data_IF_432763540235
#
_entry.id   IF_432763540235
#
_cell.length_a   1.000
_cell.length_b   1.000
_cell.length_c   1.000
_cell.angle_alpha   90.00
_cell.angle_beta   90.00
_cell.angle_gamma   90.00
#
_symmetry.space_group_name_H-M   'P 1'
#
loop_
_entity.id
_entity.type
_entity.pdbx_description
1 polymer ?
#
# COMPACT_ATOMS: atom_id res chain seq x y z
N UNK A 1 -21.37 -15.08 24.60
CA UNK A 1 -21.36 -14.96 23.15
C UNK A 1 -20.12 -14.28 22.85
N UNK A 2 -19.03 -14.87 22.41
CA UNK A 2 -17.92 -14.43 21.64
C UNK A 2 -18.15 -13.09 21.19
N UNK A 3 -17.45 -11.48 20.91
CA UNK A 3 -17.91 -10.29 20.21
C UNK A 3 -16.73 -10.22 19.14
N UNK A 4 -16.57 -10.50 18.34
CA UNK A 4 -15.94 -9.86 17.25
C UNK A 4 -15.67 -8.50 17.02
N UNK A 5 -14.82 -7.75 17.09
CA UNK A 5 -14.45 -6.17 16.95
C UNK A 5 -13.13 -6.42 15.99
N UNK A 6 -13.28 -5.04 15.78
CA UNK A 6 -12.23 -4.84 14.37
C UNK A 6 -11.29 -3.62 15.35
N UNK A 7 -9.77 -3.72 15.25
CA UNK A 7 -8.86 -2.05 15.55
C UNK A 7 -8.36 -2.28 13.97
N UNK A 8 -8.25 -0.81 14.20
CA UNK A 8 -7.64 -0.53 12.96
C UNK A 8 -6.24 1.07 13.23
N UNK A 9 -4.78 0.45 12.59
CA UNK A 9 -3.97 0.88 12.22
C UNK A 9 -3.90 1.57 11.29
N UNK A 10 -3.41 3.22 11.21
CA UNK A 10 -3.55 3.81 10.55
C UNK A 10 -2.00 4.49 10.68
N UNK A 11 -0.99 4.48 9.60
CA UNK A 11 0.21 4.67 8.74
C UNK A 11 0.40 5.71 7.59
N UNK A 12 1.37 6.32 7.21
CA UNK A 12 1.73 6.78 6.17
C UNK A 12 2.77 6.53 5.52
N UNK A 13 2.88 6.37 4.10
CA UNK A 13 4.10 6.57 2.98
C UNK A 13 4.17 7.50 2.23
N UNK A 14 5.38 8.40 1.35
CA UNK A 14 5.32 8.66 0.47
C UNK A 14 6.46 7.98 -0.34
N UNK A 15 5.53 8.01 -1.76
CA UNK A 15 6.19 7.15 -2.55
C UNK A 15 5.98 8.06 -4.06
N UNK A 16 6.94 8.24 -4.95
CA UNK A 16 6.66 8.26 -6.59
C UNK A 16 6.09 7.20 -7.25
N UNK A 17 5.43 7.42 -8.44
CA UNK A 17 5.20 6.34 -9.20
C UNK A 17 4.37 7.15 -10.61
N UNK A 18 4.42 6.42 -11.63
CA UNK A 18 3.95 6.16 -12.89
C UNK A 18 3.13 5.55 -13.45
N UNK A 19 1.76 5.61 -13.59
CA UNK A 19 0.89 4.46 -14.31
C UNK A 19 0.63 4.23 -15.75
N UNK A 20 1.69 3.58 -16.34
CA UNK A 20 1.82 3.34 -17.33
C UNK A 20 1.88 1.67 -18.02
N UNK A 21 1.49 1.47 -19.34
CA UNK A 21 0.95 0.44 -19.86
C UNK A 21 2.21 0.42 -21.18
N UNK A 22 3.08 -0.73 -20.64
CA UNK A 22 3.80 -0.83 -21.94
C UNK A 22 3.51 -1.19 -23.35
N UNK A 23 2.02 -2.02 -22.95
CA UNK A 23 1.83 -2.13 -24.28
C UNK A 23 1.25 -0.97 -25.08
N UNK A 24 1.26 -0.11 -25.06
CA UNK A 24 0.46 1.04 -25.69
C UNK A 24 1.05 1.91 -26.11
N UNK A 25 1.03 3.12 -26.96
CA UNK A 25 1.42 4.11 -27.05
C UNK A 25 1.34 5.17 -26.30
N UNK A 26 2.03 6.51 -26.28
CA UNK A 26 1.92 7.62 -24.94
C UNK A 26 0.78 8.39 -25.18
N UNK A 27 0.11 8.25 -26.42
CA UNK A 27 -1.07 9.21 -26.53
C UNK A 27 -1.97 8.09 -25.92
N UNK A 28 -2.11 7.27 -26.07
CA UNK A 28 -2.94 5.88 -25.47
C UNK A 28 -3.02 6.19 -23.87
N UNK A 29 -1.53 6.14 -23.12
CA UNK A 29 -1.12 5.95 -22.16
C UNK A 29 -1.82 6.95 -21.09
N UNK A 30 -1.60 8.29 -22.33
CA UNK A 30 -2.17 10.01 -21.87
C UNK A 30 -3.69 10.02 -22.12
N UNK A 31 -4.40 9.43 -22.74
CA UNK A 31 -6.07 9.50 -22.73
C UNK A 31 -6.40 8.54 -21.55
N UNK A 32 -5.75 7.51 -21.04
CA UNK A 32 -6.24 6.58 -20.43
C UNK A 32 -5.81 7.10 -19.11
N UNK A 33 -4.66 7.28 -18.74
CA UNK A 33 -4.40 7.71 -17.37
C UNK A 33 -4.03 9.08 -16.93
N UNK A 34 -4.50 9.84 -17.89
CA UNK A 34 -4.26 10.95 -18.04
C UNK A 34 -2.76 11.84 -17.02
N UNK A 35 -2.48 12.58 -16.55
CA UNK A 35 -1.40 13.37 -15.78
C UNK A 35 -0.73 12.14 -15.24
N UNK A 36 -1.20 11.06 -14.51
CA UNK A 36 -0.59 9.87 -13.75
C UNK A 36 0.04 9.31 -14.82
N UNK A 37 0.05 9.19 -16.30
CA UNK A 37 1.19 8.48 -16.68
C UNK A 37 2.33 9.51 -17.61
N UNK A 38 2.78 10.58 -16.99
CA UNK A 38 3.92 11.46 -16.79
C UNK A 38 5.19 10.86 -17.24
N UNK A 39 6.02 10.80 -17.98
CA UNK A 39 7.24 10.16 -18.50
C UNK A 39 7.85 10.59 -17.29
N UNK A 40 7.99 11.61 -16.80
CA UNK A 40 9.12 12.37 -15.12
C UNK A 40 8.05 12.06 -13.57
N UNK A 41 7.01 10.65 -13.93
CA UNK A 41 6.23 10.29 -12.63
C UNK A 41 5.80 11.63 -12.12
N UNK A 42 5.36 11.05 -11.09
CA UNK A 42 4.91 12.04 -9.87
C UNK A 42 5.03 11.30 -8.35
N UNK A 43 4.19 11.71 -7.44
CA UNK A 43 4.48 11.30 -5.88
C UNK A 43 3.24 11.44 -4.98
N UNK A 44 2.41 10.72 -4.22
CA UNK A 44 1.42 10.88 -3.34
C UNK A 44 2.20 10.36 -1.71
N UNK A 45 1.44 11.44 -0.99
CA UNK A 45 1.69 10.63 0.22
C UNK A 45 0.45 9.73 0.97
N UNK A 46 0.70 9.04 0.56
CA UNK A 46 -0.46 7.61 0.72
C UNK A 46 -0.44 7.38 2.32
N UNK A 47 -1.89 7.58 2.68
CA UNK A 47 -2.41 6.93 4.29
C UNK A 47 -3.02 5.31 3.85
N UNK A 48 -2.26 4.80 5.05
CA UNK A 48 -2.25 3.26 5.03
C UNK A 48 -3.40 3.24 6.28
N UNK A 49 -4.55 2.19 6.25
CA UNK A 49 -5.52 1.85 6.69
C UNK A 49 -5.24 0.18 7.24
N UNK A 50 -4.64 -0.14 8.26
CA UNK A 50 -4.61 -2.07 8.56
C UNK A 50 -5.82 -2.09 9.33
N UNK A 51 -6.50 -2.97 8.75
CA UNK A 51 -7.74 -3.51 9.69
C UNK A 51 -7.79 -4.86 10.25
N UNK A 52 -7.25 -5.40 11.55
CA UNK A 52 -7.30 -6.51 12.03
C UNK A 52 -8.91 -6.91 12.91
N UNK A 53 -9.49 -7.67 12.21
CA UNK A 53 -10.71 -8.03 13.11
C UNK A 53 -10.41 -9.71 13.87
N UNK A 54 -10.93 -9.49 15.25
CA UNK A 54 -10.74 -11.07 15.98
C UNK A 54 -11.49 -10.77 17.07
N UNK A 55 -11.59 -11.74 18.08
CA UNK A 55 -12.43 -11.55 19.28
C UNK A 55 -11.33 -11.26 20.22
N UNK A 56 -11.31 -10.04 20.83
CA UNK A 56 -10.59 -9.58 22.50
C UNK A 56 -10.15 -10.72 23.19
N UNK A 57 -8.77 -11.52 23.25
CA UNK A 57 -8.31 -12.25 23.97
C UNK A 57 -9.00 -11.99 25.35
N UNK A 58 -8.88 -13.12 26.65
CA UNK A 58 -9.81 -12.47 27.47
C UNK A 58 -9.69 -11.93 28.77
N UNK A 59 -8.18 -12.29 28.73
CA UNK A 59 -7.01 -12.17 30.11
C UNK A 59 -6.44 -10.17 29.77
N UNK A 60 -6.45 -10.05 28.39
CA UNK A 60 -5.65 -8.97 28.02
C UNK A 60 -6.76 -7.98 27.07
N UNK A 61 -8.19 -8.30 26.48
CA UNK A 61 -9.04 -7.46 25.88
C UNK A 61 -8.64 -6.93 24.75
N UNK A 62 -7.40 -7.71 24.14
CA UNK A 62 -6.90 -6.97 22.61
C UNK A 62 -7.10 -8.27 21.58
N UNK A 63 -7.32 -7.27 20.68
CA UNK A 63 -7.48 -8.24 19.51
C UNK A 63 -5.98 -8.94 18.80
N UNK A 64 -5.29 -8.13 18.96
CA UNK A 64 -3.68 -7.43 18.36
C UNK A 64 -2.86 -6.60 19.12
N UNK A 65 -2.25 -6.62 19.92
CA UNK A 65 -1.18 -5.40 20.81
C UNK A 65 -1.28 -4.24 19.40
N UNK A 66 -1.26 -3.37 19.63
CA UNK A 66 -1.26 -2.03 18.90
C UNK A 66 0.30 -1.91 18.10
N UNK A 67 1.56 -1.91 19.56
CA UNK A 67 2.58 -1.55 18.69
C UNK A 67 3.27 -2.72 17.86
N UNK A 68 3.22 -3.99 18.18
CA UNK A 68 3.30 -5.08 17.68
C UNK A 68 2.81 -5.25 15.81
N UNK A 69 1.62 -4.46 15.70
CA UNK A 69 0.53 -4.24 14.29
C UNK A 69 1.70 -2.82 13.61
N UNK A 70 2.26 -2.60 14.65
CA UNK A 70 2.91 -0.64 14.49
C UNK A 70 4.20 -1.49 13.68
N UNK A 71 4.97 -2.48 14.56
CA UNK A 71 6.17 -2.61 14.16
C UNK A 71 6.05 -4.11 12.68
N UNK A 72 4.99 -4.74 12.70
CA UNK A 72 4.62 -5.23 11.30
C UNK A 72 4.60 -4.72 10.17
N UNK A 73 3.63 -3.29 10.18
CA UNK A 73 3.32 -2.39 9.08
C UNK A 73 4.78 -1.59 8.62
N UNK A 74 5.62 -1.41 9.60
CA UNK A 74 6.96 -0.69 9.38
C UNK A 74 7.50 -1.70 8.78
N UNK A 75 8.01 -2.94 9.08
CA UNK A 75 8.59 -3.78 8.41
C UNK A 75 8.42 -4.34 7.37
N UNK A 76 6.70 -4.68 7.08
CA UNK A 76 6.63 -5.61 6.01
C UNK A 76 6.46 -4.79 4.78
N UNK A 77 5.88 -3.32 5.05
CA UNK A 77 5.39 -2.29 4.07
C UNK A 77 6.32 -1.00 4.54
N UNK A 78 6.78 -0.12 5.34
CA UNK A 78 6.70 1.45 5.10
C UNK A 78 8.69 0.83 4.73
N UNK A 79 9.21 0.30 5.30
CA UNK A 79 11.09 -0.51 5.15
C UNK A 79 11.24 -0.85 3.42
N UNK A 80 9.70 -0.94 3.21
CA UNK A 80 9.28 -1.53 1.61
C UNK A 80 9.07 0.22 0.70
N UNK A 81 8.27 0.63 0.82
CA UNK A 81 7.76 1.40 -0.03
C UNK A 81 7.74 2.99 0.31
N UNK A 82 8.41 3.14 1.71
CA UNK A 82 8.60 5.14 1.73
C UNK A 82 9.57 5.36 1.46
N UNK A 83 9.80 6.38 0.65
CA UNK A 83 10.88 7.45 0.42
C UNK A 83 11.50 6.52 -0.97
N UNK A 84 10.78 5.80 -1.63
CA UNK A 84 10.72 5.19 -3.24
C UNK A 84 10.46 5.82 -4.24
N UNK A 85 10.73 5.56 -5.21
CA UNK A 85 9.80 5.27 -6.52
C UNK A 85 9.57 3.43 -7.14
N UNK A 86 8.14 3.49 -6.81
CA UNK A 86 7.93 2.30 -6.45
C UNK A 86 7.37 1.55 -8.04
N UNK A 87 7.61 1.70 -9.58
CA UNK A 87 8.25 1.44 -10.53
C UNK A 87 9.61 1.14 -10.86
N UNK A 88 10.63 1.96 -9.91
CA UNK A 88 11.88 1.42 -10.51
C UNK A 88 12.64 0.95 -9.00
N UNK A 89 12.32 1.28 -7.60
CA UNK A 89 13.21 0.80 -6.79
C UNK A 89 12.16 -0.44 -5.93
N UNK A 90 11.18 -0.91 -6.19
CA UNK A 90 10.65 -2.03 -5.82
C UNK A 90 10.73 -2.94 -6.46
N UNK A 91 10.73 -4.50 -6.13
CA UNK A 91 10.35 -6.00 -6.98
C UNK A 91 9.34 -5.80 -7.85
N UNK A 92 7.92 -5.33 -6.91
CA UNK A 92 6.80 -5.98 -6.60
C UNK A 92 5.88 -5.00 -8.19
N UNK A 93 6.93 -4.06 -8.22
CA UNK A 93 6.04 -3.10 -9.08
C UNK A 93 6.79 -2.90 -10.37
N UNK A 94 7.94 -4.03 -10.65
CA UNK A 94 8.39 -3.95 -12.25
C UNK A 94 7.84 -3.91 -13.05
N UNK A 95 7.00 -4.98 -12.76
CA UNK A 95 5.99 -5.07 -14.13
C UNK A 95 4.22 -5.11 -13.89
N UNK A 96 4.14 -4.73 -12.62
CA UNK A 96 3.10 -4.30 -12.19
C UNK A 96 2.56 -3.08 -12.45
N UNK A 97 1.51 -2.90 -12.65
CA UNK A 97 1.60 -0.85 -12.54
C UNK A 97 0.96 -0.49 -11.19
N UNK A 98 1.86 0.64 -10.35
CA UNK A 98 0.96 0.76 -9.68
C UNK A 98 0.07 1.82 -9.00
N UNK A 99 -1.15 1.17 -9.32
CA UNK A 99 -2.15 1.83 -9.15
C UNK A 99 -2.84 1.59 -7.89
N UNK A 100 -3.72 2.38 -7.28
CA UNK A 100 -4.09 2.44 -5.63
C UNK A 100 -4.55 0.88 -5.23
N UNK A 101 -4.86 0.40 -6.35
CA UNK A 101 -5.56 -0.71 -6.18
C UNK A 101 -4.63 -2.31 -6.16
N UNK A 102 -3.51 -1.83 -6.77
CA UNK A 102 -2.74 -2.95 -7.16
C UNK A 102 -1.55 -2.73 -5.44
N UNK A 103 -1.53 -1.57 -5.51
CA UNK A 103 -0.80 -1.18 -3.97
C UNK A 103 -1.08 -2.06 -2.84
N UNK A 104 -2.74 -1.67 -3.01
CA UNK A 104 -3.45 -2.27 -1.64
C UNK A 104 -3.62 -4.10 -1.49
N UNK A 105 -3.66 -4.48 -3.11
CA UNK A 105 -3.45 -6.27 -3.50
C UNK A 105 -2.30 -6.68 -2.73
N UNK A 106 -0.88 -5.58 -3.40
CA UNK A 106 0.47 -6.35 -3.37
C UNK A 106 0.87 -5.92 -1.26
N UNK A 107 0.45 -5.16 -0.48
CA UNK A 107 0.06 -4.92 0.59
C UNK A 107 -0.30 -5.84 1.31
N UNK A 108 -1.59 -6.13 0.82
CA UNK A 108 -2.17 -7.37 1.63
C UNK A 108 -1.58 -8.92 2.00
N UNK A 109 -0.66 -9.14 0.52
CA UNK A 109 -0.23 -10.48 0.43
C UNK A 109 1.16 -10.37 0.70
N UNK A 110 1.87 -9.51 1.31
CA UNK A 110 2.87 -9.51 2.45
C UNK A 110 2.90 -10.18 3.57
#
# INVERSE_FOLDING_TARGET
>A
MSQKVAVVRREHFNAAHRLYNPGWDDATNFRVFGKCSNPNFHGHNYELEVKVTGEPEASTGFVIDMKLLSDLIQKEVLDRFDHKNLNLETAEFKTLNPTAENIVIVIHRL
#
